data_IF_730238822661
#
_entry.id   IF_730238822661
#
_cell.length_a   1.000
_cell.length_b   1.000
_cell.length_c   1.000
_cell.angle_alpha   90.00
_cell.angle_beta   90.00
_cell.angle_gamma   90.00
#
_symmetry.space_group_name_H-M   'P 1'
#
loop_
_entity.id
_entity.type
_entity.pdbx_description
1 polymer ?
#
# COMPACT_ATOMS: atom_id res chain seq x y z
N UNK A 1 -10.13 3.02 25.49
CA UNK A 1 -8.84 3.64 25.18
C UNK A 1 -9.04 3.56 23.27
N UNK A 2 -9.22 4.67 22.57
CA UNK A 2 -8.84 4.23 21.24
C UNK A 2 -7.46 4.11 21.14
N UNK A 3 -7.44 2.74 20.47
CA UNK A 3 -5.91 2.42 20.59
C UNK A 3 -4.98 3.26 19.52
N UNK A 4 -4.42 3.52 19.74
CA UNK A 4 -3.02 4.61 19.24
C UNK A 4 -2.97 3.47 18.03
N UNK A 5 -4.11 3.83 16.59
CA UNK A 5 -3.76 3.48 15.47
C UNK A 5 -2.64 3.45 15.22
N UNK A 6 -1.91 2.34 14.82
CA UNK A 6 -1.06 2.19 14.20
C UNK A 6 -0.52 3.31 12.77
N UNK A 7 -0.08 3.44 12.44
CA UNK A 7 0.93 4.40 11.72
C UNK A 7 2.21 4.54 11.36
N UNK A 8 2.37 4.67 10.10
CA UNK A 8 3.89 4.30 9.97
C UNK A 8 3.41 5.80 8.34
N UNK A 9 4.44 6.54 8.37
CA UNK A 9 5.20 7.86 7.78
C UNK A 9 6.22 6.99 6.56
N UNK A 10 5.69 7.22 5.39
CA UNK A 10 6.89 7.12 4.02
C UNK A 10 7.12 8.34 3.60
N UNK A 11 8.23 8.48 3.48
CA UNK A 11 8.90 9.81 2.84
C UNK A 11 9.63 9.15 1.39
N UNK A 12 8.61 9.72 0.33
CA UNK A 12 8.43 9.48 -1.30
C UNK A 12 8.96 10.53 -1.85
N UNK A 13 9.69 10.80 -2.80
CA UNK A 13 10.57 11.95 -3.28
C UNK A 13 9.97 13.67 -2.66
N UNK A 14 10.46 13.31 -1.40
CA UNK A 14 10.19 14.32 -0.56
C UNK A 14 8.67 14.76 0.22
N UNK A 15 8.06 14.23 -0.13
CA UNK A 15 6.54 14.32 0.01
C UNK A 15 6.33 12.98 1.41
N UNK A 16 5.47 13.06 2.78
CA UNK A 16 5.23 12.34 3.43
C UNK A 16 3.85 11.59 3.23
N UNK A 17 4.06 10.39 3.14
CA UNK A 17 2.49 9.49 3.16
C UNK A 17 2.04 8.92 4.18
N UNK A 18 1.22 9.10 4.73
CA UNK A 18 1.00 8.29 6.36
C UNK A 18 0.25 7.02 5.55
N UNK A 19 0.66 5.92 6.12
CA UNK A 19 0.21 4.10 6.11
C UNK A 19 -0.51 3.98 7.58
N UNK A 20 -1.64 3.97 7.56
CA UNK A 20 -2.78 3.48 8.78
C UNK A 20 -3.03 1.98 8.36
N UNK A 21 -2.35 1.29 9.38
CA UNK A 21 -3.04 0.24 9.72
C UNK A 21 -1.71 -0.38 9.17
N UNK A 22 -0.62 -0.12 8.91
CA UNK A 22 0.69 -0.92 8.35
C UNK A 22 0.96 -2.39 8.22
N UNK A 23 0.50 -2.95 9.87
CA UNK A 23 0.48 -4.54 9.96
C UNK A 23 -0.45 -5.21 9.58
N UNK A 24 -1.55 -4.69 8.84
CA UNK A 24 -2.61 -5.56 7.96
C UNK A 24 -2.32 -6.15 6.89
N UNK A 25 -3.10 -7.81 7.38
CA UNK A 25 -2.05 -9.00 6.42
C UNK A 25 -2.98 -8.63 5.45
N UNK A 26 -2.77 -8.45 4.22
CA UNK A 26 -3.57 -8.17 2.94
C UNK A 26 -3.58 -9.13 2.10
N UNK A 27 -2.18 -10.13 1.90
CA UNK A 27 -2.46 -11.39 1.14
C UNK A 27 -2.46 -12.33 2.13
N UNK A 28 -3.49 -13.69 2.81
CA UNK A 28 -3.38 -14.69 3.69
C UNK A 28 -1.90 -15.59 3.36
N UNK A 29 -2.28 -15.81 2.85
CA UNK A 29 -1.64 -17.43 1.83
C UNK A 29 0.17 -16.89 2.30
N UNK A 30 -0.18 -15.94 1.26
CA UNK A 30 1.47 -15.04 1.48
C UNK A 30 2.07 -14.44 2.90
N UNK A 31 1.25 -13.67 4.15
CA UNK A 31 1.35 -13.49 4.89
C UNK A 31 1.61 -12.05 4.80
N UNK A 32 1.42 -11.38 3.27
CA UNK A 32 2.28 -10.26 3.30
C UNK A 32 1.27 -9.26 3.65
N UNK A 33 1.69 -8.19 4.36
CA UNK A 33 0.80 -7.00 5.08
C UNK A 33 0.55 -5.47 4.04
N UNK A 34 -0.19 -4.95 4.55
CA UNK A 34 -0.49 -3.43 3.72
C UNK A 34 0.86 -2.60 3.75
N UNK A 35 2.06 -3.26 4.61
CA UNK A 35 3.20 -2.06 4.54
C UNK A 35 4.11 -3.21 3.58
N UNK A 36 4.26 -4.12 3.46
CA UNK A 36 5.08 -4.94 2.48
C UNK A 36 4.68 -4.73 1.13
N UNK A 37 3.36 -4.43 1.07
CA UNK A 37 2.73 -4.02 -0.74
C UNK A 37 3.31 -2.60 -0.96
N UNK A 38 3.05 -1.59 0.10
CA UNK A 38 3.85 -0.26 -0.10
C UNK A 38 4.78 -0.02 -0.40
N UNK A 39 5.99 -1.23 0.38
CA UNK A 39 7.39 -1.07 -0.15
C UNK A 39 7.70 -2.35 -1.81
N UNK A 40 6.89 -3.08 -1.71
CA UNK A 40 6.79 -3.15 -3.51
C UNK A 40 6.80 -2.42 -4.27
N UNK A 41 5.64 -1.72 -4.30
CA UNK A 41 5.29 -0.41 -5.19
C UNK A 41 6.29 0.24 -5.36
N UNK A 42 7.29 0.58 -3.66
CA UNK A 42 8.15 1.97 -4.14
C UNK A 42 9.60 1.33 -4.79
N UNK A 43 9.88 -0.36 -4.56
CA UNK A 43 10.80 -1.06 -5.59
C UNK A 43 10.61 -1.39 -6.66
N UNK A 44 9.45 -1.37 -7.32
CA UNK A 44 9.39 -1.04 -8.49
C UNK A 44 8.89 -0.23 -9.88
N UNK A 45 8.87 0.52 -8.59
CA UNK A 45 8.16 2.23 -9.24
C UNK A 45 8.89 2.85 -10.53
N UNK A 46 10.00 2.84 -10.24
CA UNK A 46 10.58 3.65 -11.40
C UNK A 46 10.40 3.08 -12.97
N UNK A 47 10.24 1.65 -12.74
CA UNK A 47 10.31 0.85 -13.95
C UNK A 47 8.42 0.99 -14.14
N UNK A 48 7.56 1.14 -13.56
CA UNK A 48 6.12 1.00 -13.47
C UNK A 48 5.60 2.28 -14.09
N UNK A 49 6.18 3.63 -13.41
CA UNK A 49 6.03 4.77 -13.58
C UNK A 49 6.40 4.96 -15.18
N UNK A 50 7.43 4.66 -15.51
CA UNK A 50 7.92 4.41 -17.16
C UNK A 50 6.82 3.99 -18.24
N UNK A 51 6.31 3.13 -17.81
CA UNK A 51 5.35 2.29 -18.79
C UNK A 51 3.97 2.76 -18.35
N UNK A 52 3.08 2.91 -17.34
CA UNK A 52 1.80 3.85 -17.15
C UNK A 52 1.98 5.32 -16.47
N UNK A 53 2.98 5.27 -15.86
CA UNK A 53 3.13 6.92 -15.23
C UNK A 53 2.00 7.89 -16.56
N UNK A 54 1.20 9.08 -16.36
CA UNK A 54 0.69 10.14 -16.20
C UNK A 54 -0.28 9.61 -17.44
N UNK A 55 -1.21 8.00 -16.84
CA UNK A 55 -2.64 7.89 -17.50
C UNK A 55 -3.44 7.80 -16.62
N UNK A 56 -5.08 8.21 -17.04
CA UNK A 56 -6.09 7.80 -15.97
C UNK A 56 -6.03 6.04 -15.82
N UNK A 57 -5.82 6.06 -14.15
CA UNK A 57 -6.06 5.19 -14.21
C UNK A 57 -7.70 4.14 -12.85
N UNK A 58 -8.04 3.31 -13.18
CA UNK A 58 -8.79 2.57 -12.10
C UNK A 58 -8.19 2.00 -10.98
N UNK A 59 -8.23 1.92 -10.17
CA UNK A 59 -8.24 1.45 -8.74
C UNK A 59 -8.92 0.35 -8.60
N UNK A 60 -7.94 -0.59 -8.18
CA UNK A 60 -8.51 -2.12 -7.66
C UNK A 60 -8.12 -2.01 -6.37
N UNK A 61 -9.55 -2.03 -5.30
CA UNK A 61 -9.00 -1.89 -3.73
C UNK A 61 -9.70 -2.96 -2.90
N UNK A 62 -8.63 -3.56 -1.80
CA UNK A 62 -9.12 -4.54 -1.29
C UNK A 62 -9.17 -4.05 -0.09
N UNK A 63 -9.59 -3.33 0.95
CA UNK A 63 -9.59 -2.47 1.75
C UNK A 63 -9.43 -3.83 2.88
N UNK A 64 -10.12 -4.92 2.93
CA UNK A 64 -10.42 -6.09 4.13
C UNK A 64 -9.06 -7.35 3.81
N UNK A 65 -8.29 -6.76 2.79
CA UNK A 65 -7.31 -7.92 1.79
C UNK A 65 -8.55 -8.98 0.93
N UNK A 66 -7.62 -9.74 -0.15
CA UNK A 66 -8.00 -9.60 -1.27
C UNK A 66 -8.91 -10.78 -1.10
N UNK A 67 -9.10 -11.61 0.14
CA UNK A 67 -10.78 -12.46 -0.12
C UNK A 67 -11.57 -11.84 0.35
N UNK A 68 -11.24 -10.41 0.45
CA UNK A 68 -12.77 -9.79 1.20
C UNK A 68 -13.53 -9.07 0.37
N UNK A 69 -14.69 -7.88 -0.09
CA UNK A 69 -14.82 -7.47 -0.82
C UNK A 69 -14.29 -6.22 -1.47
N UNK A 70 -14.63 -6.07 -2.87
CA UNK A 70 -13.75 -4.73 -3.42
C UNK A 70 -14.31 -3.90 -3.29
#
# INVERSE_FOLDING_TARGET
>A
MPSRAEHEIVTISGREVPVSNPSKVLFPAAGHTKLDLVRYYLAVADGALRAAGNRPNVLVRYPNGIDGEF
#
